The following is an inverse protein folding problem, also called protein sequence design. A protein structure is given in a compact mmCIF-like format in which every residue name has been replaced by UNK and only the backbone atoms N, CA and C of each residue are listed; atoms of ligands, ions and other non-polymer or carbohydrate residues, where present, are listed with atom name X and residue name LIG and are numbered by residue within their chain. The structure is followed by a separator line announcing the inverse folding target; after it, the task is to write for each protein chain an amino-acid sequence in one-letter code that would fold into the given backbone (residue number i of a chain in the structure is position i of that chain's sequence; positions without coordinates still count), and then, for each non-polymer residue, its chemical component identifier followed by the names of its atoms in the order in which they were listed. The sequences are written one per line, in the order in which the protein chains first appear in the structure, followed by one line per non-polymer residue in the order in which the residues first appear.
data_IF_379103457470
#
_entry.id   IF_379103457470
#
_cell.length_a   1.000
_cell.length_b   1.000
_cell.length_c   1.000
_cell.angle_alpha   90.00
_cell.angle_beta   90.00
_cell.angle_gamma   90.00
#
_symmetry.space_group_name_H-M   'P 1'
#
loop_
_entity.id
_entity.type
_entity.pdbx_description
1 polymer ?
#
# COMPACT_ATOMS: atom_id res chain seq x y z
N UNK A 1 -14.72 -7.35 -7.67
CA UNK A 1 -14.47 -6.93 -5.73
C UNK A 1 -13.29 -6.27 -5.63
N UNK A 2 -12.45 -5.18 -5.09
CA UNK A 2 -11.58 -4.81 -5.14
C UNK A 2 -10.62 -5.19 -4.45
N UNK A 3 -9.51 -6.02 -4.57
CA UNK A 3 -8.70 -6.88 -3.58
C UNK A 3 -7.19 -5.81 -2.90
N UNK A 4 -7.48 -5.89 -1.92
CA UNK A 4 -6.09 -5.18 -1.10
C UNK A 4 -5.02 -5.89 -0.30
N UNK A 5 -3.92 -6.15 -0.56
CA UNK A 5 -3.25 -6.69 1.12
C UNK A 5 -2.87 -5.35 1.69
N UNK A 6 -2.98 -6.50 3.28
CA UNK A 6 -2.52 -5.31 4.28
C UNK A 6 -1.67 -6.16 5.22
N UNK A 7 -0.17 -5.60 5.94
CA UNK A 7 0.43 -6.18 6.23
C UNK A 7 1.33 -5.15 7.56
N UNK A 8 2.06 -5.62 7.97
CA UNK A 8 3.27 -5.02 8.60
C UNK A 8 4.63 -5.36 8.51
N UNK A 9 5.02 -4.47 8.09
CA UNK A 9 6.55 -4.87 7.46
C UNK A 9 7.64 -4.76 8.38
N UNK A 10 8.61 -5.59 9.08
CA UNK A 10 9.49 -6.26 9.84
C UNK A 10 9.70 -6.62 11.23
N UNK A 11 10.25 -6.65 12.13
CA UNK A 11 9.70 -6.83 13.07
C UNK A 11 9.02 -6.61 14.69
N UNK A 12 7.68 -5.45 13.76
CA UNK A 12 6.87 -4.99 14.32
C UNK A 12 5.90 -5.68 14.98
N UNK A 13 5.23 -5.61 16.05
CA UNK A 13 4.13 -6.81 16.72
C UNK A 13 2.83 -5.51 16.72
N UNK A 14 2.76 -4.68 16.30
CA UNK A 14 1.44 -3.80 16.78
C UNK A 14 0.54 -4.19 15.40
N UNK A 15 -0.35 -5.29 16.31
CA UNK A 15 -1.67 -5.58 15.17
C UNK A 15 -2.68 -4.58 15.48
N UNK A 16 -2.61 -3.65 16.30
CA UNK A 16 -3.87 -2.97 16.74
C UNK A 16 -4.18 -1.41 15.65
N UNK A 17 -3.20 -1.65 15.02
CA UNK A 17 -3.18 -0.71 13.40
C UNK A 17 -3.73 -1.24 12.24
N UNK A 18 -3.18 -2.75 11.90
CA UNK A 18 -3.45 -3.37 10.88
C UNK A 18 -5.43 -3.85 11.45
N UNK A 19 -5.89 -4.17 12.28
CA UNK A 19 -7.09 -4.72 12.41
C UNK A 19 -8.13 -3.54 12.41
N UNK A 20 -7.52 -2.27 12.81
CA UNK A 20 -8.85 -0.91 12.64
C UNK A 20 -9.41 -0.49 11.44
N UNK A 21 -7.69 -0.84 10.44
CA UNK A 21 -7.76 -0.20 9.28
C UNK A 21 -8.30 -1.87 8.14
N UNK A 22 -7.83 -3.35 8.63
CA UNK A 22 -9.02 -4.31 7.89
C UNK A 22 -10.23 -4.01 8.27
N UNK A 23 -11.11 -3.79 9.09
CA UNK A 23 -12.21 -3.57 9.20
C UNK A 23 -12.90 -2.40 8.61
N UNK A 24 -12.32 -1.13 8.95
CA UNK A 24 -12.45 -0.16 7.80
C UNK A 24 -12.34 0.00 7.29
N UNK A 25 -11.79 -0.77 5.91
CA UNK A 25 -11.41 -1.25 4.61
C UNK A 25 -12.61 -2.76 4.17
N UNK A 26 -12.57 -3.34 4.87
CA UNK A 26 -14.27 -4.44 4.43
C UNK A 26 -15.26 -3.81 4.49
N UNK A 27 -15.23 -2.64 5.72
CA UNK A 27 -16.34 -1.56 5.99
C UNK A 27 -16.66 -1.29 4.47
N UNK A 28 -15.87 -0.46 4.20
CA UNK A 28 -15.64 0.25 2.78
C UNK A 28 -15.86 -0.39 1.58
N UNK A 29 -16.09 -1.54 1.66
CA UNK A 29 -16.60 -2.77 0.57
C UNK A 29 -15.23 -3.10 -0.32
N UNK A 30 -14.37 -3.27 0.07
CA UNK A 30 -12.85 -3.72 -0.21
C UNK A 30 -12.64 -5.36 0.53
N UNK A 31 -12.23 -6.06 -0.70
CA UNK A 31 -11.69 -7.19 -0.21
C UNK A 31 -10.61 -7.45 0.36
N UNK A 32 -10.43 -7.58 2.32
CA UNK A 32 -8.54 -7.39 2.81
C UNK A 32 -7.99 -8.55 2.80
N UNK A 33 -6.54 -8.88 2.22
CA UNK A 33 -6.24 -10.64 2.22
C UNK A 33 -5.46 -9.12 3.43
N UNK A 34 -5.27 -9.74 5.13
CA UNK A 34 -4.30 -9.17 5.75
C UNK A 34 -3.21 -10.86 6.59
N UNK A 35 -2.00 -9.61 5.81
CA UNK A 35 -0.81 -10.66 5.92
C UNK A 35 -0.60 -10.99 7.56
N UNK A 36 -0.56 -10.06 8.67
CA UNK A 36 -0.42 -9.97 9.64
C UNK A 36 0.29 -9.06 10.09
N UNK A 37 1.49 -9.55 11.30
CA UNK A 37 2.39 -8.82 11.35
C UNK A 37 3.62 -9.72 10.73
N UNK A 38 4.97 -8.90 11.03
CA UNK A 38 6.09 -9.72 10.29
C UNK A 38 6.57 -10.39 9.19
N UNK A 39 5.67 -9.57 8.19
CA UNK A 39 5.17 -10.00 6.85
C UNK A 39 6.62 -9.39 6.13
N UNK A 40 6.98 -10.34 5.12
CA UNK A 40 8.39 -10.31 4.14
C UNK A 40 8.13 -9.01 2.80
N UNK A 41 8.96 -8.63 2.07
CA UNK A 41 8.46 -8.03 0.96
C UNK A 41 7.74 -8.74 0.40
N UNK A 42 8.79 -10.00 0.33
CA UNK A 42 8.17 -11.33 -0.28
C UNK A 42 6.71 -11.77 -0.21
N UNK A 43 6.31 -11.92 0.84
CA UNK A 43 4.93 -12.33 1.21
C UNK A 43 4.33 -11.42 0.63
N UNK A 44 4.55 -10.05 0.48
CA UNK A 44 3.31 -8.71 -0.20
C UNK A 44 3.25 -8.90 -1.17
N UNK A 45 4.05 -9.54 -2.23
CA UNK A 45 4.31 -9.69 -3.62
C UNK A 45 3.39 -10.77 -4.00
N UNK A 46 3.61 -12.29 -2.90
CA UNK A 46 3.56 -12.81 -3.49
C UNK A 46 1.55 -13.46 -3.47
N UNK A 47 1.47 -12.71 -2.04
CA UNK A 47 -0.19 -12.68 -1.91
C UNK A 47 -0.87 -11.29 -2.99
N UNK A 48 -0.08 -10.47 -3.42
CA UNK A 48 -0.67 -9.89 -4.29
C UNK A 48 -0.70 -10.09 -5.63
N UNK A 49 -0.35 -11.26 -6.08
CA UNK A 49 -0.46 -11.83 -6.81
C UNK A 49 -1.25 -12.92 -6.96
N UNK A 50 -1.26 -13.45 -6.16
CA UNK A 50 -2.26 -14.47 -6.26
C UNK A 50 -3.65 -14.45 -5.52
N UNK A 51 -3.89 -13.04 -5.40
CA UNK A 51 -5.06 -12.77 -4.96
C UNK A 51 -5.50 -11.32 -6.19
N UNK A 52 -4.58 -11.13 -6.86
CA UNK A 52 -4.92 -9.90 -8.04
C UNK A 52 -5.40 -8.68 -7.45
N UNK A 53 -4.56 -8.18 -6.19
CA UNK A 53 -4.53 -7.22 -5.60
C UNK A 53 -4.53 -5.93 -6.45
N UNK A 54 -5.41 -5.11 -6.23
CA UNK A 54 -4.94 -3.96 -6.70
C UNK A 54 -4.30 -2.60 -6.04
N UNK A 55 -4.35 -2.80 -4.50
CA UNK A 55 -3.14 -2.50 -4.05
C UNK A 55 -2.47 -2.86 -2.66
N UNK A 56 -1.21 -2.56 -2.53
CA UNK A 56 -0.50 -3.03 -0.86
C UNK A 56 -0.89 -2.13 -0.15
N UNK A 57 -1.06 -2.27 1.47
CA UNK A 57 -1.06 -1.31 2.24
C UNK A 57 0.32 -1.70 3.26
N UNK A 58 1.04 -0.90 3.47
CA UNK A 58 2.19 -1.52 4.47
C UNK A 58 2.12 -0.67 5.61
N UNK A 59 2.13 -1.44 6.76
CA UNK A 59 2.16 -0.55 7.83
C UNK A 59 3.93 -0.92 8.94
N UNK A 60 4.31 0.57 10.07
CA UNK A 60 5.23 0.04 10.16
C UNK A 60 5.25 0.85 11.22
N UNK A 61 5.46 0.81 12.45
CA UNK A 61 5.47 1.30 13.78
C UNK A 61 6.89 1.23 14.47
N UNK A 62 7.60 0.80 14.28
CA UNK A 62 9.37 0.18 15.11
C UNK A 62 10.18 1.92 14.50
N UNK A 63 9.70 2.30 13.45
CA UNK A 63 10.45 3.54 12.68
C UNK A 63 11.84 3.54 12.11
N UNK A 64 11.45 2.02 11.29
CA UNK A 64 13.25 1.81 10.69
C UNK A 64 12.53 0.78 8.85
N UNK A 65 11.38 1.92 8.50
CA UNK A 65 10.70 1.03 7.84
C UNK A 65 11.28 1.63 6.33
N UNK A 66 12.23 2.78 6.12
CA UNK A 66 13.52 2.64 5.06
C UNK A 66 13.87 1.82 5.02
N UNK A 67 14.87 0.80 6.09
CA UNK A 67 15.53 -0.42 5.94
C UNK A 67 14.26 -1.46 5.16
N UNK A 68 13.61 -1.71 5.88
CA UNK A 68 12.58 -2.82 5.35
C UNK A 68 11.86 -2.30 4.29
N UNK A 69 11.49 -1.48 3.40
CA UNK A 69 11.02 -1.15 2.27
C UNK A 69 11.94 -0.41 0.99
N UNK A 70 13.85 -0.92 1.49
CA UNK A 70 14.06 -0.78 0.65
C UNK A 70 14.39 -1.83 -0.55
N UNK A 71 14.03 -1.59 -1.82
CA UNK A 71 13.93 -2.46 -2.73
C UNK A 71 13.00 -3.24 -3.45
N UNK A 72 11.84 -2.40 -2.51
CA UNK A 72 10.41 -3.07 -2.21
C UNK A 72 9.55 -2.58 -3.72
N UNK A 73 10.02 -1.38 -4.06
CA UNK A 73 9.03 -1.05 -5.41
C UNK A 73 10.09 -1.84 -6.63
N UNK A 74 11.08 -2.00 -6.86
CA UNK A 74 12.02 -2.85 -7.67
C UNK A 74 11.45 -3.62 -7.87
N UNK A 75 11.05 -4.92 -6.69
CA UNK A 75 10.84 -6.23 -6.36
C UNK A 75 9.51 -6.38 -7.21
N UNK A 76 8.40 -5.24 -6.29
CA UNK A 76 7.49 -5.32 -7.39
C UNK A 76 6.89 -5.39 -9.16
N UNK A 77 8.13 -3.83 -9.32
CA UNK A 77 8.51 -4.14 -10.76
C UNK A 77 8.94 -5.23 -11.55
N UNK A 78 9.56 -5.77 -10.57
CA UNK A 78 10.34 -7.09 -11.35
C UNK A 78 9.19 -8.44 -11.30
N UNK A 79 8.32 -8.26 -10.07
CA UNK A 79 7.22 -9.10 -10.47
C UNK A 79 6.12 -9.04 -11.42
N UNK A 80 6.29 -7.87 -12.28
CA UNK A 80 4.95 -7.28 -13.29
C UNK A 80 3.72 -6.77 -12.53
N UNK A 81 3.83 -6.73 -11.41
CA UNK A 81 2.72 -6.39 -10.83
C UNK A 81 2.73 -4.74 -10.95
N UNK A 82 1.10 -4.51 -11.10
CA UNK A 82 0.58 -3.11 -11.57
C UNK A 82 -0.45 -2.60 -10.22
N UNK A 83 0.36 -2.26 -9.14
CA UNK A 83 -0.29 -2.25 -7.65
C UNK A 83 0.13 -1.23 -7.47
N UNK A 84 -1.06 -0.50 -6.58
CA UNK A 84 -0.49 0.86 -5.87
C UNK A 84 -0.16 0.48 -4.20
N UNK A 85 0.84 1.20 -4.16
CA UNK A 85 1.60 0.82 -3.03
C UNK A 85 1.50 2.19 -1.40
N UNK A 86 1.06 1.96 -0.63
CA UNK A 86 0.70 2.60 0.27
C UNK A 86 1.71 2.38 1.18
N UNK A 87 2.16 3.33 2.46
CA UNK A 87 3.01 3.10 3.58
C UNK A 87 2.25 4.22 4.66
N UNK A 88 1.99 3.42 5.65
CA UNK A 88 1.49 4.01 6.94
C UNK A 88 2.08 3.63 8.67
N UNK A 89 2.10 4.69 9.25
CA UNK A 89 2.68 4.96 10.78
C UNK A 89 3.93 5.17 11.35
N UNK A 90 4.48 4.86 12.30
CA UNK A 90 5.51 5.40 12.81
C UNK A 90 6.99 4.83 11.76
N UNK A 91 7.04 5.49 11.13
CA UNK A 91 7.79 5.13 9.74
C UNK A 91 9.31 5.43 10.07
N UNK A 92 9.75 7.13 10.88
CA UNK A 92 10.91 6.91 10.90
C UNK A 92 11.04 7.41 12.55
N UNK A 93 12.31 6.81 13.43
CA UNK A 93 12.75 7.31 14.40
C UNK A 93 14.06 8.81 14.37
N UNK A 94 13.42 10.02 14.93
CA UNK A 94 14.18 11.32 15.35
C UNK A 94 14.26 11.65 14.11
N UNK A 95 12.92 12.27 13.05
CA UNK A 95 13.00 13.26 12.21
C UNK A 95 12.04 14.14 12.82
N UNK A 96 12.36 15.38 12.38
CA UNK A 96 12.20 16.42 12.91
C UNK A 96 10.71 17.10 12.43
N UNK A 97 9.95 16.44 11.25
CA UNK A 97 8.92 16.13 10.46
C UNK A 97 8.38 15.01 9.78
N UNK A 98 7.14 15.12 10.22
CA UNK A 98 6.32 13.87 8.82
C UNK A 98 6.48 14.19 7.33
N UNK A 99 6.95 15.69 7.14
CA UNK A 99 6.94 15.71 5.59
C UNK A 99 8.28 15.40 4.79
N UNK A 100 9.10 14.96 5.99
CA UNK A 100 10.61 14.46 5.20
C UNK A 100 10.17 13.22 5.37
N UNK A 101 9.20 12.69 5.83
CA UNK A 101 9.55 11.24 6.43
C UNK A 101 8.61 11.29 4.71
N UNK A 102 7.47 11.65 4.58
CA UNK A 102 6.71 11.69 3.34
C UNK A 102 7.62 11.85 1.83
N UNK A 103 8.22 12.65 1.99
CA UNK A 103 9.55 12.68 0.76
C UNK A 103 10.23 11.44 0.34
N UNK A 104 11.01 11.08 1.41
CA UNK A 104 11.64 9.86 1.43
C UNK A 104 10.92 8.87 1.00
N UNK A 105 9.92 8.79 1.65
CA UNK A 105 9.50 7.29 1.27
C UNK A 105 8.71 6.99 -0.64
N UNK A 106 7.99 8.81 -1.10
CA UNK A 106 7.78 8.76 -2.49
C UNK A 106 9.12 8.78 -3.53
N UNK A 107 10.12 8.83 -2.82
CA UNK A 107 11.68 9.18 -3.37
C UNK A 107 11.49 7.71 -3.32
N UNK A 108 11.03 6.89 -2.50
CA UNK A 108 11.40 4.90 -2.29
C UNK A 108 10.21 4.09 -3.70
N UNK A 109 9.08 5.17 -4.24
CA UNK A 109 8.43 4.97 -4.89
C UNK A 109 7.20 4.08 -4.33
N UNK A 110 6.33 4.70 -3.29
CA UNK A 110 5.31 4.87 -2.65
C UNK A 110 4.41 5.83 -3.47
N UNK A 111 3.12 5.74 -3.82
CA UNK A 111 2.17 6.36 -4.02
C UNK A 111 1.64 6.48 -3.17
N UNK A 112 1.64 6.19 -2.09
CA UNK A 112 0.88 7.42 -0.25
C UNK A 112 1.35 6.51 0.80
N UNK A 113 1.71 8.15 1.27
CA UNK A 113 2.48 7.87 2.60
C UNK A 113 1.93 8.74 3.77
N UNK A 114 1.44 8.07 4.89
CA UNK A 114 0.34 8.05 6.23
C UNK A 114 1.18 8.09 6.98
N UNK A 115 0.79 8.62 8.06
CA UNK A 115 1.33 8.95 9.64
C UNK A 115 0.58 8.09 10.57
N UNK A 116 0.76 7.78 11.91
CA UNK A 116 -0.30 7.06 12.79
C UNK A 116 -1.26 8.08 12.90
N UNK A 117 -1.56 8.96 12.88
CA UNK A 117 -2.10 10.24 13.51
C UNK A 117 -3.51 10.31 11.76
N UNK A 118 -2.46 10.05 10.42
CA UNK A 118 -3.93 9.82 9.70
C UNK A 118 -4.99 8.60 10.02
N UNK A 119 -6.48 9.61 9.52
CA UNK A 119 -7.85 8.74 10.25
C UNK A 119 -7.92 7.60 8.92
N UNK A 120 -8.53 6.60 8.97
CA UNK A 120 -8.77 5.16 8.07
C UNK A 120 -9.46 5.42 6.87
N UNK A 121 -10.30 6.76 7.78
CA UNK A 121 -11.58 7.18 6.09
C UNK A 121 -10.66 7.62 5.09
N UNK A 122 -9.51 8.61 5.30
CA UNK A 122 -8.73 9.41 4.31
C UNK A 122 -8.10 8.83 3.47
N UNK A 123 -7.60 7.67 3.94
CA UNK A 123 -6.58 6.40 3.37
C UNK A 123 -7.73 5.36 3.01
N UNK A 124 -8.73 5.52 3.11
CA UNK A 124 -10.19 5.01 2.47
C UNK A 124 -10.54 5.62 0.96
N UNK A 125 -10.73 6.70 1.20
CA UNK A 125 -10.97 7.77 -0.01
C UNK A 125 -9.65 8.15 -1.13
N UNK A 126 -8.52 7.97 -0.47
CA UNK A 126 -7.44 8.18 -0.98
C UNK A 126 -7.72 6.52 -2.33
N UNK A 127 -8.01 5.40 -1.85
CA UNK A 127 -7.89 4.40 -2.09
C UNK A 127 -8.91 4.47 -3.04
N UNK A 128 -9.92 4.72 -2.97
CA UNK A 128 -11.07 4.77 -4.03
C UNK A 128 -10.67 5.55 -5.23
N UNK A 129 -9.95 6.84 -5.19
CA UNK A 129 -9.80 7.54 -5.94
C UNK A 129 -8.61 7.42 -6.83
N UNK A 130 -7.44 6.40 -6.20
CA UNK A 130 -6.56 5.75 -6.86
C UNK A 130 -6.74 4.53 -7.83
N UNK A 131 -7.65 3.74 -7.52
CA UNK A 131 -8.71 2.57 -8.29
C UNK A 131 -9.25 3.26 -9.48
N UNK A 132 -10.04 4.56 -8.56
CA UNK A 132 -11.38 4.86 -9.90
C UNK A 132 -10.24 5.76 -11.00
N UNK A 133 -9.39 6.08 -10.71
CA UNK A 133 -8.80 6.70 -11.77
C UNK A 133 -8.34 5.62 -12.71
N UNK A 134 -7.59 4.51 -12.58
CA UNK A 134 -6.92 3.46 -12.99
C UNK A 134 -8.25 2.57 -13.96
N UNK A 135 -9.30 2.93 -13.25
CA UNK A 135 -10.35 2.09 -14.13
C UNK A 135 -11.09 2.60 -15.24
N UNK A 136 -10.74 4.34 -15.29
CA UNK A 136 -10.64 5.16 -16.46
C UNK A 136 -9.89 5.28 -17.87
N UNK A 137 -8.58 4.83 -17.47
CA UNK A 137 -7.39 4.84 -18.39
C UNK A 137 -7.39 3.68 -19.23
N UNK A 138 -7.60 2.73 -18.74
CA UNK A 138 -7.65 1.18 -19.13
C UNK A 138 -8.84 0.77 -19.88
N UNK A 139 -9.65 1.85 -20.09
CA UNK A 139 -11.29 1.94 -20.85
C UNK A 139 -10.92 2.88 -22.24
N UNK A 140 -9.64 3.57 -21.80
CA UNK A 140 -9.25 4.96 -22.99
C UNK A 140 -8.30 3.92 -23.93
N UNK A 141 -7.59 2.53 -23.67
CA UNK A 141 -6.37 2.08 -24.33
C UNK A 141 -7.16 1.26 -25.36
N UNK A 142 -8.73 0.63 -25.38
CA UNK A 142 -8.81 -0.48 -26.16
C UNK A 142 -9.67 0.25 -27.53
N UNK A 143 -9.49 1.49 -27.93
CA UNK A 143 -10.17 2.66 -29.02
C UNK A 143 -9.37 2.96 -29.51
N UNK A 144 -7.90 2.70 -30.12
CA UNK A 144 -6.84 2.94 -30.72
C UNK A 144 -7.06 2.07 -31.58
N UNK A 145 -7.17 0.83 -31.44
CA UNK A 145 -6.71 -0.57 -32.28
C UNK A 145 -7.92 -0.91 -33.22
N UNK A 146 -8.92 -0.02 -33.47
CA UNK A 146 -9.72 -0.42 -34.63
C UNK A 146 -10.20 0.95 -35.28
N UNK A 147 -9.35 1.55 -36.38
CA UNK A 147 -9.62 2.61 -37.08
C UNK A 147 -8.15 2.64 -38.24
N UNK A 148 -9.07 1.66 -39.33
CA UNK A 148 -8.07 1.49 -40.87
C UNK A 148 -7.21 2.24 -40.95
#
# INVERSE_FOLDING_TARGET
MRTVILGVIGSDAHVVGITILERAFEAAGFNVVNLGVQSSQSEFIDAADEHDAEAILVSSLYGHAEQDCQGFQQQINEAGLDVTTYIGGNLAVGQDSFEETRETFKALGFDRVFDSETDPEEAIEALKADLGHRSREEASSEKVQLGS
#
